data_IF_707829836118
#
_entry.id   IF_707829836118
#
_cell.length_a   1.000
_cell.length_b   1.000
_cell.length_c   1.000
_cell.angle_alpha   90.00
_cell.angle_beta   90.00
_cell.angle_gamma   90.00
#
_symmetry.space_group_name_H-M   'P 1'
#
loop_
_entity.id
_entity.type
_entity.pdbx_description
1 polymer ?
#
# COMPACT_ATOMS: atom_id res chain seq x y z
N UNK A 1 58.67 31.92 -26.73
CA UNK A 1 57.72 31.97 -24.88
C UNK A 1 56.44 32.65 -25.23
N UNK A 2 55.32 32.01 -25.59
CA UNK A 2 54.43 32.88 -25.11
C UNK A 2 53.15 31.48 -25.09
N UNK A 3 52.99 31.20 -23.84
CA UNK A 3 51.95 30.13 -23.82
C UNK A 3 50.56 30.41 -24.31
N UNK A 4 49.87 29.22 -24.67
CA UNK A 4 48.42 29.43 -24.98
C UNK A 4 47.34 29.18 -23.25
N UNK A 5 46.73 29.92 -23.00
CA UNK A 5 45.87 30.32 -21.87
C UNK A 5 45.11 28.53 -21.62
N UNK A 6 44.34 28.32 -20.73
CA UNK A 6 43.75 27.01 -20.32
C UNK A 6 42.22 27.26 -20.60
N UNK A 7 41.96 26.26 -21.46
CA UNK A 7 40.46 26.13 -21.29
C UNK A 7 39.68 25.63 -20.19
N UNK A 8 38.57 26.88 -19.43
CA UNK A 8 37.65 26.52 -18.39
C UNK A 8 37.36 25.50 -18.61
N UNK A 9 37.30 24.55 -18.53
CA UNK A 9 35.69 23.44 -18.39
C UNK A 9 35.13 23.69 -17.62
N UNK A 10 33.83 24.20 -18.55
CA UNK A 10 32.49 24.75 -17.59
C UNK A 10 31.85 23.69 -16.89
N UNK A 11 31.50 23.28 -15.68
CA UNK A 11 31.16 22.40 -15.34
C UNK A 11 29.83 22.63 -15.43
N UNK A 12 29.11 21.63 -16.29
CA UNK A 12 27.34 21.86 -16.46
C UNK A 12 27.28 21.85 -15.06
N UNK A 13 26.99 22.28 -14.23
CA UNK A 13 25.81 22.04 -13.11
C UNK A 13 24.37 21.28 -13.30
N UNK A 14 24.73 19.97 -12.20
CA UNK A 14 23.76 19.18 -12.37
C UNK A 14 22.65 19.72 -11.88
N UNK A 15 22.00 21.09 -11.65
CA UNK A 15 21.07 22.34 -11.53
C UNK A 15 20.05 22.55 -12.47
N UNK A 16 19.88 21.74 -13.57
CA UNK A 16 19.17 21.87 -14.56
C UNK A 16 18.08 20.86 -15.11
N UNK A 17 18.26 19.81 -14.04
CA UNK A 17 17.42 18.92 -14.08
C UNK A 17 16.57 18.81 -13.24
N UNK A 18 15.30 19.97 -13.78
CA UNK A 18 14.14 20.12 -12.86
C UNK A 18 13.36 18.96 -12.98
N UNK A 19 12.51 18.27 -11.86
CA UNK A 19 12.09 16.66 -12.55
C UNK A 19 10.08 17.44 -12.79
N UNK A 20 9.60 16.26 -13.61
CA UNK A 20 8.40 17.20 -14.17
C UNK A 20 7.69 17.05 -13.00
N UNK A 21 6.55 18.22 -13.34
CA UNK A 21 5.68 17.96 -12.21
C UNK A 21 4.86 16.82 -11.51
N UNK A 22 4.74 16.29 -10.49
CA UNK A 22 4.06 14.93 -10.20
C UNK A 22 2.37 15.18 -10.82
N UNK A 23 1.73 13.90 -11.18
CA UNK A 23 0.07 14.76 -11.25
C UNK A 23 -0.52 14.75 -10.30
N UNK A 24 -1.08 15.53 -9.90
CA UNK A 24 -2.05 15.97 -8.97
C UNK A 24 -2.85 15.33 -8.45
N UNK A 25 -2.34 13.98 -7.16
CA UNK A 25 -3.38 13.32 -6.59
C UNK A 25 -4.49 13.75 -6.11
N UNK A 26 -6.02 12.74 -6.15
CA UNK A 26 -6.95 13.24 -5.48
C UNK A 26 -6.80 13.27 -3.89
N UNK A 27 -7.33 14.49 -2.86
CA UNK A 27 -7.58 14.60 -1.68
C UNK A 27 -8.08 13.41 -0.71
N UNK A 28 -7.15 13.10 0.53
CA UNK A 28 -7.65 11.79 0.95
C UNK A 28 -9.37 12.07 1.36
N UNK A 29 -10.34 11.23 1.51
CA UNK A 29 -11.24 10.77 2.49
C UNK A 29 -11.58 11.03 3.54
N UNK A 30 -12.40 12.65 3.82
CA UNK A 30 -13.10 12.41 5.19
C UNK A 30 -13.40 11.22 5.98
N UNK A 31 -13.19 11.38 7.63
CA UNK A 31 -13.46 9.97 8.58
C UNK A 31 -15.25 10.07 8.34
N UNK A 32 -15.63 8.92 8.58
CA UNK A 32 -17.62 8.85 8.90
C UNK A 32 -17.76 9.02 10.03
N UNK A 33 -18.40 9.83 10.59
CA UNK A 33 -18.84 9.79 11.68
C UNK A 33 -20.28 9.02 12.03
N UNK A 34 -20.25 8.46 12.74
CA UNK A 34 -21.69 8.01 13.22
C UNK A 34 -22.05 6.14 12.99
N UNK A 35 -21.43 5.50 12.65
CA UNK A 35 -22.21 4.05 11.90
C UNK A 35 -21.27 3.24 12.18
N UNK A 36 -20.46 3.66 13.46
CA UNK A 36 -19.91 2.48 13.89
C UNK A 36 -19.99 0.96 14.30
N UNK A 37 -20.71 0.75 15.25
CA UNK A 37 -20.97 -0.37 15.97
C UNK A 37 -21.86 -1.76 15.27
N UNK A 38 -22.85 -1.27 14.43
CA UNK A 38 -23.56 -2.20 13.55
C UNK A 38 -22.46 -2.46 12.26
N UNK A 39 -21.90 -1.97 11.86
CA UNK A 39 -20.88 -2.13 10.72
C UNK A 39 -19.60 -2.96 11.50
N UNK A 40 -19.24 -2.87 12.52
CA UNK A 40 -18.34 -3.73 13.18
C UNK A 40 -18.64 -5.16 12.65
N UNK A 41 -19.51 -5.50 13.85
CA UNK A 41 -20.15 -6.86 13.35
C UNK A 41 -20.40 -7.55 12.12
N UNK A 42 -20.84 -6.66 11.10
CA UNK A 42 -21.21 -7.39 9.43
C UNK A 42 -19.63 -7.50 8.94
N UNK A 43 -18.50 -6.37 9.27
CA UNK A 43 -17.29 -6.16 8.93
C UNK A 43 -15.99 -7.76 9.52
N UNK A 44 -16.54 -7.80 10.79
CA UNK A 44 -16.03 -8.88 11.24
C UNK A 44 -16.33 -10.59 10.85
N UNK A 45 -17.50 -10.30 10.59
CA UNK A 45 -18.36 -11.45 9.97
C UNK A 45 -17.78 -11.81 8.75
N UNK A 46 -18.02 -10.56 7.57
CA UNK A 46 -16.99 -11.33 6.27
C UNK A 46 -15.98 -11.04 6.13
N UNK A 47 -14.82 -10.77 6.75
CA UNK A 47 -13.57 -10.79 7.53
C UNK A 47 -12.96 -12.45 7.64
N UNK A 48 -14.10 -12.58 8.10
CA UNK A 48 -13.89 -14.40 8.88
C UNK A 48 -14.53 -14.72 7.70
N UNK A 49 -15.44 -14.72 6.97
CA UNK A 49 -15.60 -15.81 5.95
C UNK A 49 -14.60 -15.42 4.72
N UNK A 50 -14.17 -14.21 4.70
CA UNK A 50 -13.12 -14.22 3.47
C UNK A 50 -12.41 -15.54 3.76
N UNK A 51 -11.61 -15.28 5.11
CA UNK A 51 -10.37 -16.09 4.93
C UNK A 51 -10.67 -17.28 5.11
N UNK A 52 -11.90 -18.05 5.59
CA UNK A 52 -12.74 -19.09 5.85
C UNK A 52 -12.67 -19.38 4.30
N UNK A 53 -13.62 -19.13 3.62
CA UNK A 53 -13.31 -19.10 1.56
C UNK A 53 -12.03 -19.73 1.02
N UNK A 54 -10.80 -18.36 1.62
CA UNK A 54 -9.82 -18.91 0.99
C UNK A 54 -9.17 -19.86 1.45
N UNK A 55 -9.40 -20.56 2.97
CA UNK A 55 -8.85 -21.40 3.55
C UNK A 55 -9.27 -22.54 2.39
N UNK A 56 -10.71 -22.91 2.73
CA UNK A 56 -11.54 -24.06 1.88
C UNK A 56 -10.58 -23.96 0.46
N UNK A 57 -11.06 -23.46 -0.21
CA UNK A 57 -10.20 -23.11 -1.72
C UNK A 57 -8.60 -23.68 -1.68
N UNK A 58 -7.81 -23.33 -0.95
CA UNK A 58 -6.62 -23.59 -0.63
C UNK A 58 -6.13 -24.92 -0.46
N UNK A 59 -7.32 -25.30 0.67
CA UNK A 59 -6.81 -26.52 1.19
C UNK A 59 -7.64 -28.03 -0.16
N UNK A 60 -8.41 -27.40 -0.42
CA UNK A 60 -9.19 -28.30 -1.35
C UNK A 60 -8.16 -28.29 -2.45
N UNK A 61 -7.65 -28.03 -3.41
CA UNK A 61 -6.45 -27.56 -4.32
C UNK A 61 -5.06 -28.08 -4.06
N UNK A 62 -4.81 -28.32 -2.69
CA UNK A 62 -3.57 -28.91 -2.09
C UNK A 62 -3.66 -30.61 -1.59
N UNK A 63 -4.98 -30.93 -0.98
CA UNK A 63 -4.95 -31.65 -0.36
C UNK A 63 -5.75 -32.84 -0.80
N UNK A 64 -6.92 -32.61 -1.84
CA UNK A 64 -7.78 -33.20 -2.47
C UNK A 64 -6.96 -33.97 -3.61
N UNK A 65 -7.02 -34.75 -3.62
CA UNK A 65 -6.33 -35.26 -5.29
C UNK A 65 -6.85 -36.95 -6.11
N UNK A 66 -7.46 -37.58 -4.86
CA UNK A 66 -8.18 -38.65 -5.59
C UNK A 66 -9.87 -38.36 -5.33
N UNK A 67 -10.30 -38.09 -6.63
CA UNK A 67 -11.60 -38.03 -6.99
C UNK A 67 -12.27 -38.81 -7.51
N UNK A 68 -11.55 -40.60 -7.22
CA UNK A 68 -12.30 -41.46 -7.65
C UNK A 68 -13.75 -42.08 -6.30
N UNK A 69 -13.34 -41.24 -5.68
CA UNK A 69 -14.58 -41.67 -4.39
C UNK A 69 -15.40 -40.34 -4.02
N UNK A 70 -16.22 -40.75 -3.69
CA UNK A 70 -17.51 -39.62 -2.98
C UNK A 70 -16.60 -39.04 -1.48
N UNK A 71 -15.89 -40.02 -0.61
CA UNK A 71 -15.10 -40.27 0.52
C UNK A 71 -14.03 -39.43 0.26
N UNK A 72 -13.24 -38.57 1.38
CA UNK A 72 -12.35 -38.25 1.82
C UNK A 72 -11.41 -39.49 2.03
N UNK A 73 -10.47 -39.59 1.06
CA UNK A 73 -9.28 -40.52 1.93
C UNK A 73 -8.64 -40.18 3.35
N UNK A 74 -7.80 -41.29 4.02
CA UNK A 74 -7.55 -40.88 5.47
C UNK A 74 -6.49 -39.91 5.49
N UNK A 75 -5.69 -40.19 4.23
CA UNK A 75 -4.42 -39.33 3.81
C UNK A 75 -4.90 -37.83 3.30
N UNK A 76 -6.09 -37.34 2.66
CA UNK A 76 -6.74 -36.60 2.80
C UNK A 76 -6.97 -35.45 3.89
N UNK A 77 -8.06 -36.37 4.34
CA UNK A 77 -8.36 -35.93 6.22
C UNK A 77 -7.03 -35.26 6.63
N UNK A 78 -6.35 -36.33 6.89
CA UNK A 78 -5.19 -35.93 7.77
C UNK A 78 -4.46 -34.34 7.06
N UNK A 79 -3.97 -34.57 5.51
CA UNK A 79 -3.78 -33.40 5.02
C UNK A 79 -4.54 -31.86 5.13
N UNK A 80 -5.93 -31.95 5.54
CA UNK A 80 -7.22 -31.00 5.42
C UNK A 80 -7.01 -30.23 6.60
N UNK A 81 -6.47 -31.63 8.00
CA UNK A 81 -6.70 -31.26 9.39
C UNK A 81 -5.23 -29.93 9.49
N UNK A 82 -3.95 -30.38 8.42
CA UNK A 82 -2.83 -29.81 9.09
C UNK A 82 -3.06 -28.62 7.97
N UNK A 83 -3.58 -28.67 7.06
CA UNK A 83 -3.98 -27.33 6.30
C UNK A 83 -4.27 -26.37 6.65
N UNK A 84 -5.67 -26.38 7.48
CA UNK A 84 -6.44 -25.30 8.04
C UNK A 84 -5.71 -25.21 9.71
N UNK A 85 -5.22 -26.05 10.47
CA UNK A 85 -4.44 -25.58 11.08
C UNK A 85 -3.19 -24.78 10.73
N UNK A 86 -2.33 -25.21 9.64
CA UNK A 86 -1.17 -24.34 9.41
C UNK A 86 -1.53 -22.70 8.87
N UNK A 87 -2.44 -23.05 7.95
CA UNK A 87 -3.00 -21.55 7.21
C UNK A 87 -3.61 -20.69 8.44
N UNK A 88 -4.55 -21.25 9.79
CA UNK A 88 -4.86 -20.03 10.85
C UNK A 88 -3.75 -19.85 11.62
N UNK A 89 -2.81 -20.07 11.58
CA UNK A 89 -1.46 -20.42 12.48
C UNK A 89 -0.91 -18.84 11.93
N UNK A 90 -0.26 -19.34 10.68
CA UNK A 90 -0.18 -18.40 9.52
C UNK A 90 -0.67 -17.06 9.69
N UNK A 91 -1.53 -17.17 9.20
CA UNK A 91 -2.91 -16.01 9.40
C UNK A 91 -2.69 -15.08 10.47
N UNK A 92 -2.94 -15.82 11.71
CA UNK A 92 -2.27 -14.97 12.80
C UNK A 92 -1.33 -14.89 13.16
N UNK A 93 0.01 -14.98 12.65
CA UNK A 93 0.95 -14.54 12.49
C UNK A 93 1.53 -13.02 11.88
N UNK A 94 1.05 -13.71 10.49
CA UNK A 94 0.36 -12.18 9.70
C UNK A 94 -0.19 -11.63 10.16
N UNK A 95 -0.98 -11.58 10.84
CA UNK A 95 -2.09 -10.52 10.82
C UNK A 95 -1.49 -9.53 12.31
N UNK A 96 -0.49 -10.67 13.39
CA UNK A 96 0.03 -9.58 14.09
C UNK A 96 0.92 -8.72 13.77
N UNK A 97 1.82 -9.05 12.93
CA UNK A 97 2.59 -8.03 12.33
C UNK A 97 2.29 -7.28 11.45
N UNK A 98 1.12 -7.64 10.74
CA UNK A 98 0.66 -6.04 9.93
C UNK A 98 -0.01 -5.09 11.00
N UNK A 99 -0.43 -5.03 12.08
CA UNK A 99 -1.20 -4.82 13.37
C UNK A 99 0.22 -3.47 13.55
N UNK A 100 1.07 -4.32 13.76
CA UNK A 100 2.09 -3.71 13.91
C UNK A 100 2.82 -2.59 13.23
N UNK A 101 2.84 -3.15 11.92
CA UNK A 101 3.70 -2.36 10.45
C UNK A 101 3.00 -1.56 10.64
N UNK A 102 1.41 -1.49 9.98
CA UNK A 102 0.36 -0.35 9.39
C UNK A 102 0.45 0.67 9.83
N UNK A 103 0.61 0.99 10.93
CA UNK A 103 0.56 2.57 11.93
C UNK A 103 1.37 3.32 11.19
N UNK A 104 2.94 3.03 11.01
CA UNK A 104 4.07 3.62 10.96
C UNK A 104 4.25 3.61 9.22
N UNK A 105 3.64 3.00 8.39
CA UNK A 105 2.84 3.20 7.01
C UNK A 105 1.67 4.11 6.61
N UNK A 106 1.12 4.41 7.54
CA UNK A 106 -0.17 4.75 7.08
C UNK A 106 0.01 5.99 7.53
N UNK A 107 1.24 6.66 8.59
CA UNK A 107 1.40 7.56 8.94
C UNK A 107 2.96 8.15 7.93
N UNK A 108 3.38 7.42 7.51
CA UNK A 108 4.40 7.97 6.33
C UNK A 108 3.98 8.45 5.10
N UNK A 109 2.76 7.45 4.56
CA UNK A 109 1.86 8.12 3.76
C UNK A 109 1.13 9.43 3.62
N UNK A 110 0.45 9.82 5.13
CA UNK A 110 -0.08 11.02 5.27
C UNK A 110 0.77 12.15 5.33
N UNK A 111 2.37 11.92 5.58
CA UNK A 111 3.29 12.72 5.67
C UNK A 111 3.54 13.17 4.45
N UNK A 112 3.49 12.12 3.33
CA UNK A 112 3.70 12.46 2.31
C UNK A 112 2.71 12.80 1.48
N UNK A 113 1.49 12.53 1.83
CA UNK A 113 0.37 13.27 1.34
C UNK A 113 0.20 15.43 1.89
N UNK A 114 0.91 15.11 3.10
CA UNK A 114 0.73 16.94 3.40
C UNK A 114 1.72 17.33 2.89
N UNK A 115 2.97 16.99 3.21
CA UNK A 115 4.00 17.54 2.17
C UNK A 115 3.92 17.84 0.94
N UNK A 116 3.22 16.89 -0.15
CA UNK A 116 3.21 17.26 -1.53
C UNK A 116 1.39 18.10 -1.24
N UNK A 117 1.12 18.14 -0.65
CA UNK A 117 0.22 19.33 -0.23
C UNK A 117 0.44 20.89 -0.16
N UNK A 118 2.09 20.62 0.84
CA UNK A 118 2.29 21.93 1.10
C UNK A 118 3.79 22.22 -0.26
N UNK A 119 3.65 22.43 -0.99
CA UNK A 119 3.86 23.23 -1.87
C UNK A 119 3.54 24.59 -1.92
N UNK A 120 4.25 25.20 -2.03
CA UNK A 120 3.72 26.60 -1.47
C UNK A 120 3.11 26.77 -3.10
N UNK A 121 2.15 28.43 -2.61
CA UNK A 121 1.08 28.32 -4.02
C UNK A 121 2.15 29.65 -4.55
N UNK A 122 2.12 29.46 -6.25
CA UNK A 122 2.50 30.51 -7.02
C UNK A 122 2.75 31.83 -5.95
N UNK A 123 3.84 32.84 -5.68
CA UNK A 123 3.82 33.90 -5.42
C UNK A 123 2.82 34.64 -5.59
N UNK A 124 1.22 34.90 -4.95
CA UNK A 124 0.71 35.70 -5.45
C UNK A 124 1.44 37.07 -5.01
N UNK A 125 2.09 38.01 -6.06
CA UNK A 125 1.57 39.57 -6.11
C UNK A 125 2.85 40.23 -7.28
N UNK A 126 2.08 40.64 -8.63
CA UNK A 126 2.81 41.91 -9.40
C UNK A 126 1.82 42.86 -9.75
N UNK A 127 1.90 44.23 -8.98
CA UNK A 127 0.99 45.01 -9.39
C UNK A 127 0.28 45.60 -10.54
N UNK A 128 -0.55 46.05 -11.11
CA UNK A 128 -0.60 46.29 -12.33
C UNK A 128 0.00 47.79 -12.44
N UNK A 129 0.35 47.37 -13.58
CA UNK A 129 1.23 48.99 -14.48
C UNK A 129 0.95 49.97 -14.42
N UNK A 130 0.78 51.14 -13.81
CA UNK A 130 0.12 52.38 -13.64
C UNK A 130 0.85 53.04 -15.57
N UNK A 131 0.12 53.16 -16.08
CA UNK A 131 -0.01 54.56 -17.40
C UNK A 131 1.90 54.64 -17.93
N UNK A 132 1.36 55.03 -18.75
CA UNK A 132 1.83 55.56 -20.09
C UNK A 132 0.91 55.75 -21.19
#
# INVERSE_FOLDING_TARGET
MEDPAPETQQLRSVSDFTPPPAPARPPPPAPPSGRAAKASLSLQLRDFLLVYNRMTELCFQRCVADLNYRALTRQEEACLDCCAGKLVRSNHRLMAAYVQLMPSLVQRRIADYEAAGRDPAPPAALPPPASS
#
